data_IF_823013004816
#
_entry.id   IF_823013004816
#
_cell.length_a   1.000
_cell.length_b   1.000
_cell.length_c   1.000
_cell.angle_alpha   90.00
_cell.angle_beta   90.00
_cell.angle_gamma   90.00
#
_symmetry.space_group_name_H-M   'P 1'
#
loop_
_entity.id
_entity.type
_entity.pdbx_description
1 polymer ?
#
# COMPACT_ATOMS: atom_id res chain seq x y z
N UNK A 1 14.57 -3.99 4.21
CA UNK A 1 14.67 -4.84 4.93
C UNK A 1 14.80 -5.92 3.30
N UNK A 2 13.82 -5.25 2.65
CA UNK A 2 13.80 -5.84 1.03
C UNK A 2 14.85 -6.21 0.18
N UNK A 3 15.84 -4.59 0.14
CA UNK A 3 17.49 -5.04 -0.45
C UNK A 3 17.98 -5.61 0.46
N UNK A 4 18.17 -5.69 1.79
CA UNK A 4 18.74 -6.30 3.15
C UNK A 4 18.95 -8.23 2.54
N UNK A 5 17.66 -8.49 2.22
CA UNK A 5 17.22 -9.85 1.78
C UNK A 5 17.72 -10.01 0.57
N UNK A 6 18.14 -9.28 -0.37
CA UNK A 6 18.43 -9.80 -1.82
C UNK A 6 19.96 -9.29 -2.09
N UNK A 7 20.72 -8.66 -1.01
CA UNK A 7 22.73 -8.00 -1.31
C UNK A 7 22.82 -8.57 -0.16
N UNK A 8 22.44 -9.47 0.87
CA UNK A 8 22.95 -9.40 2.33
C UNK A 8 23.75 -8.88 2.75
N UNK A 9 23.47 -7.08 2.99
CA UNK A 9 24.06 -6.29 3.42
C UNK A 9 23.22 -5.62 4.48
N UNK A 10 24.14 -6.43 6.09
CA UNK A 10 23.54 -6.10 7.45
C UNK A 10 23.41 -4.48 8.19
N UNK A 11 24.14 -3.74 7.58
CA UNK A 11 24.23 -2.04 7.57
C UNK A 11 22.33 -1.50 7.42
N UNK A 12 21.85 -1.66 6.27
CA UNK A 12 20.43 -1.24 6.87
C UNK A 12 19.66 -2.03 8.02
N UNK A 13 19.85 -2.97 8.26
CA UNK A 13 19.01 -3.71 9.48
C UNK A 13 19.12 -2.82 10.59
N UNK A 14 20.92 -2.65 10.67
CA UNK A 14 21.52 -1.82 11.98
C UNK A 14 20.82 -0.63 11.95
N UNK A 15 20.79 0.18 11.16
CA UNK A 15 20.15 1.50 10.60
C UNK A 15 18.59 1.55 10.97
N UNK A 16 17.82 0.36 10.37
CA UNK A 16 16.42 0.26 10.69
C UNK A 16 16.24 -0.26 12.29
N UNK A 17 17.43 -0.76 12.94
CA UNK A 17 16.98 -0.95 14.43
C UNK A 17 17.23 0.31 15.26
N UNK A 18 18.56 0.76 14.70
CA UNK A 18 18.18 2.27 15.72
C UNK A 18 17.75 3.29 15.16
N UNK A 19 17.24 3.48 14.47
CA UNK A 19 16.01 4.31 14.43
C UNK A 19 14.52 4.09 14.36
N UNK A 20 13.92 2.93 14.67
CA UNK A 20 13.36 2.50 15.67
C UNK A 20 13.32 2.43 17.09
N UNK A 21 14.62 2.49 17.69
CA UNK A 21 14.51 2.98 18.89
C UNK A 21 15.05 4.10 19.41
N UNK A 22 15.51 5.07 18.62
CA UNK A 22 15.24 6.39 18.64
C UNK A 22 13.85 7.17 18.52
N UNK A 23 13.01 6.58 17.56
CA UNK A 23 11.85 7.27 17.31
C UNK A 23 11.09 6.46 18.87
N UNK A 24 11.20 5.60 19.01
CA UNK A 24 10.23 5.01 20.30
C UNK A 24 10.70 5.52 21.62
N UNK A 25 12.59 5.85 21.43
CA UNK A 25 12.88 7.15 22.88
C UNK A 25 12.42 8.67 23.03
N UNK A 26 11.79 9.00 21.59
CA UNK A 26 11.53 10.28 21.29
C UNK A 26 10.01 10.35 21.34
N UNK A 27 8.69 9.41 21.38
CA UNK A 27 7.92 9.41 21.67
C UNK A 27 7.12 8.87 20.65
N UNK A 28 6.17 8.35 20.14
CA UNK A 28 5.62 7.51 18.90
C UNK A 28 4.18 8.53 18.94
N UNK A 29 3.95 8.91 17.42
CA UNK A 29 2.76 9.28 17.05
C UNK A 29 1.66 8.85 17.10
N UNK A 30 0.17 10.04 17.02
CA UNK A 30 -0.68 9.34 17.08
C UNK A 30 -0.86 7.95 16.85
N UNK A 31 -1.94 6.67 17.16
CA UNK A 31 -2.25 6.00 16.54
C UNK A 31 -2.98 6.33 15.69
N UNK A 32 -2.70 5.74 14.02
CA UNK A 32 -3.89 5.81 12.97
C UNK A 32 -3.14 5.04 11.62
N UNK A 33 -4.25 5.32 11.11
CA UNK A 33 -3.68 4.17 9.43
C UNK A 33 -2.26 4.28 9.08
N UNK A 34 -2.01 5.94 8.96
CA UNK A 34 -0.32 5.66 8.10
C UNK A 34 0.73 5.09 9.75
N UNK A 35 0.26 5.95 10.13
CA UNK A 35 1.28 5.49 11.57
C UNK A 35 1.49 3.94 11.87
N UNK A 36 0.69 3.27 11.06
CA UNK A 36 0.74 1.79 11.18
C UNK A 36 1.61 1.44 10.30
N UNK A 37 1.65 1.99 9.46
CA UNK A 37 2.42 0.80 8.12
C UNK A 37 4.02 0.77 8.54
N UNK A 38 5.06 1.49 9.42
CA UNK A 38 6.36 1.30 9.45
C UNK A 38 6.74 -0.03 10.53
N UNK A 39 5.33 -0.62 11.48
CA UNK A 39 5.14 -1.69 12.12
C UNK A 39 5.08 -2.99 11.22
N UNK A 40 4.69 -3.10 9.90
CA UNK A 40 5.21 -4.42 8.80
C UNK A 40 6.55 -4.70 8.99
N UNK A 41 7.17 -3.53 8.79
CA UNK A 41 8.98 -3.60 8.85
C UNK A 41 9.19 -3.63 10.39
N UNK A 42 9.04 -3.48 11.16
CA UNK A 42 9.06 -3.31 12.44
C UNK A 42 8.83 -4.97 13.03
N UNK A 43 7.90 -5.67 12.58
CA UNK A 43 7.54 -7.13 12.85
C UNK A 43 8.97 -8.23 12.04
N UNK A 44 9.03 -7.95 11.22
CA UNK A 44 9.68 -8.24 10.10
C UNK A 44 11.48 -8.15 10.89
N UNK A 45 11.64 -6.92 11.23
CA UNK A 45 13.25 -7.11 11.98
C UNK A 45 13.13 -7.40 13.07
N UNK A 46 12.39 -7.23 13.98
CA UNK A 46 11.85 -8.20 15.44
C UNK A 46 12.45 -9.71 15.47
N UNK A 47 12.52 -10.49 13.97
CA UNK A 47 12.66 -11.84 13.91
C UNK A 47 14.36 -11.83 13.75
N UNK A 48 15.32 -10.75 14.09
CA UNK A 48 16.62 -10.91 13.60
C UNK A 48 17.10 -10.35 15.11
N UNK A 49 16.29 -9.72 16.07
CA UNK A 49 17.06 -9.08 17.26
C UNK A 49 16.24 -9.35 18.23
N UNK A 50 15.10 -10.09 18.27
CA UNK A 50 14.32 -10.85 19.73
C UNK A 50 13.75 -9.89 20.20
N UNK A 51 14.07 -8.19 20.43
CA UNK A 51 13.54 -7.01 21.47
C UNK A 51 12.33 -7.33 21.71
N UNK A 52 12.13 -7.35 22.84
CA UNK A 52 10.66 -7.22 23.25
C UNK A 52 10.17 -5.97 23.65
N UNK A 53 11.01 -4.97 23.57
CA UNK A 53 10.14 -3.33 23.45
C UNK A 53 9.50 -3.23 22.01
N UNK A 54 10.02 -3.90 20.81
CA UNK A 54 9.40 -3.92 19.66
C UNK A 54 8.28 -5.18 19.13
N UNK A 55 8.22 -6.34 20.47
CA UNK A 55 7.16 -7.07 20.50
C UNK A 55 6.05 -6.53 20.83
N UNK A 56 6.08 -6.04 22.23
CA UNK A 56 5.15 -5.53 22.63
C UNK A 56 4.49 -4.37 22.45
N UNK A 57 5.04 -3.46 21.24
CA UNK A 57 5.07 -2.49 20.47
C UNK A 57 4.06 -2.72 19.71
N UNK A 58 4.27 -3.89 18.86
CA UNK A 58 3.67 -4.30 17.59
C UNK A 58 2.25 -5.15 18.00
N UNK A 59 2.05 -5.35 19.15
CA UNK A 59 0.90 -6.57 20.28
C UNK A 59 0.21 -4.99 20.31
N UNK A 60 0.59 -4.01 21.10
CA UNK A 60 -0.34 -3.00 21.19
C UNK A 60 -1.21 -2.05 20.38
N UNK A 61 -0.47 -2.38 18.93
CA UNK A 61 -1.10 -1.76 17.96
C UNK A 61 -1.96 -2.56 17.22
N UNK A 62 -1.43 -4.22 17.34
CA UNK A 62 -2.74 -4.98 16.85
C UNK A 62 -3.71 -4.55 17.76
N UNK A 63 -3.48 -5.11 18.94
CA UNK A 63 -4.70 -4.98 19.77
C UNK A 63 -5.51 -3.35 19.20
N UNK A 64 -4.81 -2.59 19.28
CA UNK A 64 -5.73 -1.40 19.33
C UNK A 64 -6.68 -1.23 17.97
N UNK A 65 -5.72 -1.70 16.67
CA UNK A 65 -6.52 -1.89 15.17
C UNK A 65 -8.27 -2.69 15.56
N UNK A 66 -7.86 -3.98 16.22
CA UNK A 66 -9.10 -4.59 17.06
C UNK A 66 -10.16 -3.89 17.70
N UNK A 67 -9.37 -2.78 18.72
CA UNK A 67 -10.65 -2.85 19.86
C UNK A 67 -10.89 -1.31 19.35
N UNK A 68 -10.29 -0.51 19.33
CA UNK A 68 -9.92 0.93 19.41
C UNK A 68 -10.38 1.95 18.30
N UNK A 69 -9.74 1.08 17.04
CA UNK A 69 -9.46 1.91 15.58
C UNK A 69 -10.85 1.83 15.08
N UNK A 70 -11.85 2.91 14.90
CA UNK A 70 -13.33 3.44 14.85
C UNK A 70 -13.23 2.55 13.41
N UNK A 71 -14.58 2.16 13.57
CA UNK A 71 -15.28 1.27 12.62
C UNK A 71 -16.07 1.99 11.47
N UNK A 72 -16.31 1.70 10.56
CA UNK A 72 -17.43 2.29 9.58
C UNK A 72 -18.89 1.40 10.08
N UNK A 73 -19.76 2.14 9.35
CA UNK A 73 -21.51 1.26 9.77
C UNK A 73 -21.33 -0.07 9.50
N UNK A 74 -20.42 -1.07 8.09
CA UNK A 74 -20.80 -2.04 7.95
C UNK A 74 -18.88 -3.06 8.43
N UNK A 75 -18.83 -2.05 9.33
CA UNK A 75 -17.11 -2.87 9.97
C UNK A 75 -16.10 -2.99 9.55
N UNK A 76 -15.91 -2.55 8.05
CA UNK A 76 -14.92 -1.64 7.51
C UNK A 76 -14.03 -0.87 8.38
N UNK A 77 -12.41 -0.74 8.45
CA UNK A 77 -11.59 -0.21 9.24
C UNK A 77 -12.56 1.67 8.57
N UNK A 78 -12.07 2.18 9.40
CA UNK A 78 -12.47 3.84 9.13
C UNK A 78 -11.02 4.52 9.10
N UNK A 79 -11.26 5.44 7.95
CA UNK A 79 -9.83 5.81 7.46
C UNK A 79 -9.48 7.07 8.48
N UNK A 80 -8.63 6.89 9.87
CA UNK A 80 -8.36 7.72 10.66
C UNK A 80 -6.60 8.14 10.22
N UNK A 81 -6.61 9.51 10.23
CA UNK A 81 -5.00 10.15 9.63
C UNK A 81 -4.91 11.23 10.70
N UNK A 82 -3.35 11.20 10.77
CA UNK A 82 -3.14 12.51 11.33
C UNK A 82 -3.91 13.65 11.27
N UNK A 83 -3.99 14.67 12.10
CA UNK A 83 -4.23 16.11 12.49
C UNK A 83 -3.37 16.49 11.50
N UNK A 84 -3.20 17.62 11.44
CA UNK A 84 -2.32 18.74 10.24
C UNK A 84 -1.73 19.08 11.44
N UNK A 85 -0.35 19.51 11.49
CA UNK A 85 0.14 20.08 12.35
C UNK A 85 0.23 20.03 13.94
N UNK A 86 -0.75 18.40 14.34
CA UNK A 86 -0.37 18.06 15.45
C UNK A 86 -0.31 16.55 15.38
N UNK A 87 1.06 16.18 16.07
CA UNK A 87 1.62 14.95 16.08
C UNK A 87 0.44 14.05 16.73
N UNK A 88 -0.13 14.39 17.72
CA UNK A 88 -1.03 13.84 19.11
C UNK A 88 -2.30 13.55 18.38
N UNK A 89 -2.74 14.42 17.39
CA UNK A 89 -3.55 14.33 16.88
C UNK A 89 -4.46 13.68 15.66
N UNK A 90 -5.83 13.53 15.91
CA UNK A 90 -6.39 12.46 14.37
C UNK A 90 -7.08 13.29 13.93
N UNK A 91 -7.30 12.82 12.57
CA UNK A 91 -9.07 13.38 12.32
C UNK A 91 -9.63 12.18 11.80
N UNK A 92 -10.79 11.86 11.85
CA UNK A 92 -11.72 10.79 11.91
C UNK A 92 -12.05 10.34 10.70
N UNK A 93 -12.46 11.07 9.82
CA UNK A 93 -13.23 10.80 8.51
C UNK A 93 -14.20 9.89 8.61
N UNK A 94 -14.96 10.91 9.28
CA UNK A 94 -16.55 9.50 10.28
C UNK A 94 -17.22 8.89 9.13
N UNK A 95 -16.79 7.67 9.00
CA UNK A 95 -17.40 6.77 8.41
C UNK A 95 -16.98 6.22 6.62
N UNK A 96 -16.20 6.94 7.05
CA UNK A 96 -14.92 6.58 5.36
C UNK A 96 -14.18 5.78 5.16
N UNK A 97 -13.97 4.47 4.86
CA UNK A 97 -13.45 3.56 3.90
C UNK A 97 -12.30 4.19 2.74
N UNK A 98 -11.19 3.84 2.86
CA UNK A 98 -10.25 4.41 2.36
C UNK A 98 -9.26 3.01 1.54
N UNK A 99 -8.49 3.25 0.29
CA UNK A 99 -8.00 2.21 -0.19
C UNK A 99 -7.24 1.83 0.19
N UNK A 100 -5.83 3.01 1.11
CA UNK A 100 -4.87 3.04 1.49
C UNK A 100 -4.73 2.14 3.11
N UNK A 101 -5.59 2.03 3.29
CA UNK A 101 -6.58 0.99 4.60
C UNK A 101 -5.54 -0.53 4.21
N UNK A 102 -5.38 -0.69 3.41
CA UNK A 102 -5.28 -2.19 3.17
C UNK A 102 -4.13 -2.51 3.28
N UNK A 103 -3.19 -1.52 2.40
CA UNK A 103 -1.80 -1.82 2.72
C UNK A 103 -0.99 -1.02 4.37
N UNK A 104 -1.95 -0.08 4.26
CA UNK A 104 -1.25 0.80 5.80
C UNK A 104 -1.17 -0.12 7.34
N UNK A 105 -2.77 -0.83 7.33
CA UNK A 105 -3.01 -1.56 8.32
C UNK A 105 -3.15 -3.16 8.16
N UNK A 106 -3.89 -3.93 7.04
CA UNK A 106 -4.45 -4.71 6.92
C UNK A 106 -3.04 -5.79 7.01
N UNK A 107 -2.17 -5.35 5.95
CA UNK A 107 -0.82 -6.38 6.11
C UNK A 107 -0.23 -6.39 6.95
N UNK A 108 0.01 -5.53 8.15
CA UNK A 108 0.41 -5.76 9.32
C UNK A 108 -0.40 -6.72 10.26
N UNK A 109 -1.99 -6.64 10.20
CA UNK A 109 -2.75 -7.23 11.14
C UNK A 109 -2.75 -8.70 10.88
N UNK A 110 -2.48 -8.68 9.16
CA UNK A 110 -2.31 -10.25 9.04
C UNK A 110 -1.03 -10.93 9.31
N UNK A 111 0.19 -10.15 9.31
CA UNK A 111 1.44 -10.34 9.98
C UNK A 111 1.50 -10.80 11.04
N UNK A 112 1.19 -9.99 12.46
CA UNK A 112 0.58 -10.00 13.06
C UNK A 112 -0.60 -11.77 13.51
N UNK A 113 -1.39 -11.80 13.02
CA UNK A 113 -2.00 -13.06 13.18
C UNK A 113 -1.50 -13.94 12.87
N UNK A 114 -0.89 -14.22 11.64
CA UNK A 114 0.17 -15.57 11.74
C UNK A 114 1.79 -15.87 12.38
N UNK A 115 2.12 -14.27 12.70
CA UNK A 115 3.08 -14.93 13.95
C UNK A 115 2.59 -15.14 15.29
N UNK A 116 1.25 -14.73 15.54
CA UNK A 116 0.96 -15.26 17.09
C UNK A 116 0.01 -16.21 16.86
N UNK A 117 -0.39 -16.25 16.31
CA UNK A 117 -1.21 -17.68 15.65
C UNK A 117 -2.78 -17.20 16.21
N UNK A 118 -2.99 -15.36 16.00
CA UNK A 118 -4.02 -14.93 16.63
C UNK A 118 -5.15 -15.05 15.52
N UNK A 119 -6.02 -16.40 15.46
CA UNK A 119 -6.97 -16.54 14.15
C UNK A 119 -7.81 -15.18 13.97
N UNK A 120 -8.27 -14.44 15.32
CA UNK A 120 -9.02 -13.75 15.60
C UNK A 120 -8.20 -12.31 14.28
N UNK A 121 -7.12 -11.80 14.62
CA UNK A 121 -6.58 -11.08 13.28
C UNK A 121 -6.54 -11.32 12.14
N UNK A 122 -6.43 -12.82 11.87
CA UNK A 122 -6.35 -13.27 10.52
C UNK A 122 -7.84 -13.36 10.02
N UNK A 123 -8.59 -13.44 10.88
CA UNK A 123 -10.21 -13.58 10.61
C UNK A 123 -10.58 -11.80 9.87
N UNK A 124 -9.68 -10.90 10.96
CA UNK A 124 -10.44 -9.71 10.94
C UNK A 124 -9.45 -9.09 9.45
N UNK A 125 -8.48 -9.58 9.38
CA UNK A 125 -7.46 -9.09 8.00
C UNK A 125 -8.39 -9.39 6.75
N UNK A 126 -8.75 -10.80 6.73
CA UNK A 126 -9.76 -11.33 5.67
C UNK A 126 -10.84 -10.33 5.43
N UNK A 127 -11.70 -10.27 6.53
CA UNK A 127 -12.88 -9.59 6.47
C UNK A 127 -12.39 -8.15 5.83
N UNK A 128 -11.61 -7.24 6.67
CA UNK A 128 -11.13 -5.86 5.94
C UNK A 128 -10.41 -6.40 4.17
N UNK A 129 -10.12 -7.05 3.91
CA UNK A 129 -9.78 -7.02 2.50
C UNK A 129 -10.90 -7.22 1.60
N UNK A 130 -11.82 -8.19 1.62
CA UNK A 130 -12.71 -8.67 1.58
C UNK A 130 -14.14 -7.12 1.62
N UNK A 131 -14.27 -6.42 2.30
CA UNK A 131 -15.12 -5.47 2.69
C UNK A 131 -14.20 -4.07 1.63
N UNK A 132 -12.82 -3.85 1.04
CA UNK A 132 -12.29 -3.20 0.37
C UNK A 132 -12.99 -3.32 -0.75
N UNK A 133 -12.51 -4.60 -1.09
CA UNK A 133 -12.88 -4.68 -2.83
C UNK A 133 -14.36 -4.72 -2.86
N UNK A 134 -15.59 -5.15 -1.68
CA UNK A 134 -16.63 -5.25 -2.23
C UNK A 134 -17.11 -3.51 -2.13
N UNK A 135 -16.60 -2.51 -1.46
CA UNK A 135 -17.26 -1.46 -1.43
C UNK A 135 -16.73 -0.11 -2.58
N UNK A 136 -14.90 -0.75 -2.98
CA UNK A 136 -14.53 0.07 -3.47
C UNK A 136 -14.00 -0.40 -5.36
N UNK A 137 -14.00 -1.57 -4.88
CA UNK A 137 -13.69 -2.39 -6.98
C UNK A 137 -14.69 -1.80 -7.52
N UNK A 138 -14.84 -1.46 -8.49
CA UNK A 138 -15.89 -1.08 -9.29
C UNK A 138 -15.61 -2.11 -10.53
N UNK A 139 -17.00 -3.07 -10.11
CA UNK A 139 -17.28 -3.95 -11.84
C UNK A 139 -17.12 -4.15 -12.62
N UNK A 140 -17.06 -2.50 -13.17
CA UNK A 140 -17.05 -2.51 -14.63
C UNK A 140 -15.71 -2.22 -15.26
N UNK A 141 -14.90 -1.68 -14.80
CA UNK A 141 -13.25 -1.82 -14.95
C UNK A 141 -12.20 -2.38 -14.26
N UNK A 142 -12.79 -2.80 -12.98
CA UNK A 142 -11.38 -3.55 -11.72
C UNK A 142 -10.81 -2.39 -11.13
N UNK A 143 -11.11 -1.28 -11.26
CA UNK A 143 -10.06 -0.07 -10.79
C UNK A 143 -10.79 -0.11 -9.44
N UNK A 144 -10.01 0.64 -8.58
CA UNK A 144 -10.24 0.96 -7.37
C UNK A 144 -10.68 2.23 -6.88
N UNK A 145 -11.88 2.60 -6.59
CA UNK A 145 -12.31 3.91 -5.66
C UNK A 145 -11.41 4.41 -4.86
N UNK A 146 -10.67 5.76 -5.05
CA UNK A 146 -10.15 6.08 -3.70
C UNK A 146 -10.52 5.76 -2.23
N UNK A 147 -12.03 6.25 -2.24
CA UNK A 147 -12.47 5.86 -0.75
C UNK A 147 -14.00 5.79 -1.33
N UNK A 148 -14.56 5.50 0.01
CA UNK A 148 -16.42 5.31 0.16
C UNK A 148 -17.08 5.84 1.25
N UNK A 149 -17.86 6.28 1.37
CA UNK A 149 -18.53 6.98 2.26
C UNK A 149 -19.94 6.45 2.73
N UNK A 150 -20.03 5.76 3.78
CA UNK A 150 -21.03 5.00 4.12
C UNK A 150 -22.44 6.03 4.94
N UNK A 151 -22.05 7.29 5.23
CA UNK A 151 -22.87 8.50 5.65
C UNK A 151 -23.55 8.57 4.58
N UNK A 152 -23.19 8.76 2.99
CA UNK A 152 -24.07 9.29 1.54
C UNK A 152 -23.78 7.73 0.91
N UNK A 153 -23.63 6.50 1.16
CA UNK A 153 -23.82 5.45 0.49
C UNK A 153 -22.81 5.45 -0.61
N UNK A 154 -21.50 6.52 -0.97
CA UNK A 154 -21.09 6.65 -2.45
C UNK A 154 -19.76 6.34 -2.23
N UNK A 155 -18.94 6.85 -3.65
CA UNK A 155 -17.60 7.02 -3.60
C UNK A 155 -16.95 8.00 -3.62
N UNK A 156 -17.57 9.11 -2.93
CA UNK A 156 -17.41 10.50 -3.41
C UNK A 156 -17.41 11.29 -4.46
N UNK A 157 -16.70 11.06 -5.27
CA UNK A 157 -16.71 11.80 -7.11
C UNK A 157 -16.12 10.38 -7.78
N UNK A 158 -15.98 9.48 -7.01
CA UNK A 158 -16.27 8.32 -8.57
C UNK A 158 -14.68 8.18 -9.08
N UNK A 159 -13.43 8.90 -8.64
CA UNK A 159 -12.24 9.21 -8.57
C UNK A 159 -10.75 7.73 -8.84
N UNK A 160 -10.65 6.76 -9.33
CA UNK A 160 -9.64 6.51 -9.66
C UNK A 160 -8.27 6.94 -9.47
N UNK A 161 -8.06 7.06 -8.13
CA UNK A 161 -6.63 7.71 -8.02
C UNK A 161 -5.50 6.91 -8.36
N UNK A 162 -3.93 7.24 -8.70
CA UNK A 162 -3.08 5.99 -9.04
C UNK A 162 -2.45 5.89 -7.98
N UNK A 163 -1.75 6.35 -7.28
CA UNK A 163 -1.46 6.05 -6.47
C UNK A 163 -2.25 4.80 -4.85
N UNK A 164 -3.71 5.79 -5.16
CA UNK A 164 -4.41 4.76 -4.34
C UNK A 164 -4.83 3.02 -4.82
N UNK A 165 -4.90 3.08 -6.27
CA UNK A 165 -4.84 1.80 -6.88
C UNK A 165 -3.31 0.97 -6.80
N UNK A 166 -2.33 1.76 -6.80
CA UNK A 166 -1.13 0.73 -6.59
C UNK A 166 -1.21 0.40 -4.72
N UNK A 167 -1.76 0.73 -4.44
CA UNK A 167 -1.46 -0.07 -2.67
C UNK A 167 -2.02 -1.07 -2.91
N UNK A 168 -3.19 -1.37 -3.53
CA UNK A 168 -3.84 -2.88 -3.72
C UNK A 168 -2.93 -3.58 -4.82
N UNK A 169 -2.56 -2.87 -5.81
CA UNK A 169 -1.92 -3.38 -7.04
C UNK A 169 -0.55 -4.47 -6.08
N UNK A 170 0.42 -3.60 -5.21
CA UNK A 170 1.44 -3.76 -4.30
C UNK A 170 1.67 -4.53 -3.17
N UNK A 171 0.20 -4.44 -2.56
CA UNK A 171 0.05 -5.22 -1.35
C UNK A 171 -0.59 -6.44 -1.63
N UNK A 172 -1.70 -6.70 -2.17
CA UNK A 172 -2.40 -7.37 -2.66
C UNK A 172 -1.66 -9.29 -2.36
N UNK A 173 -0.62 -9.03 -3.35
CA UNK A 173 0.02 -10.62 -3.40
C UNK A 173 0.86 -10.57 -2.19
N UNK A 174 1.23 -9.96 -1.59
CA UNK A 174 2.07 -10.13 -0.49
C UNK A 174 1.30 -10.52 0.95
N UNK A 175 -0.05 -10.03 1.02
CA UNK A 175 -0.92 -10.36 1.66
C UNK A 175 -1.31 -11.63 1.64
N UNK A 176 -1.52 -12.45 0.15
CA UNK A 176 -1.76 -13.56 -0.49
C UNK A 176 -0.62 -14.66 0.23
N UNK A 177 0.50 -13.87 0.05
CA UNK A 177 1.46 -14.85 0.16
C UNK A 177 2.17 -15.38 1.68
N UNK A 178 1.53 -14.32 2.46
CA UNK A 178 1.37 -14.41 4.19
C UNK A 178 1.08 -15.67 4.43
N UNK A 179 -0.09 -16.40 3.57
CA UNK A 179 -1.06 -17.16 4.21
C UNK A 179 -0.03 -19.04 3.66
N UNK A 180 0.64 -18.94 2.87
CA UNK A 180 1.81 -19.99 2.63
C UNK A 180 0.90 -21.40 1.91
N UNK A 181 -0.51 -20.55 1.34
CA UNK A 181 -1.22 -21.81 0.49
C UNK A 181 -2.77 -22.09 1.92
N UNK A 182 -2.29 -21.72 3.01
CA UNK A 182 -3.39 -21.90 3.83
C UNK A 182 -4.80 -20.77 3.78
N UNK A 183 -4.63 -19.83 2.57
CA UNK A 183 -5.61 -18.82 2.63
C UNK A 183 -6.91 -20.27 1.96
N UNK A 184 -8.19 -19.84 3.05
CA UNK A 184 -9.48 -20.63 2.06
C UNK A 184 -9.56 -20.32 0.45
N UNK A 185 -9.61 -21.29 -0.36
CA UNK A 185 -9.37 -21.04 -1.80
C UNK A 185 -10.68 -20.05 -2.26
N UNK A 186 -11.58 -20.34 -1.82
CA UNK A 186 -12.92 -19.05 -2.68
C UNK A 186 -12.56 -17.58 -2.01
N UNK A 187 -11.65 -17.32 -1.15
CA UNK A 187 -11.27 -16.03 -0.05
C UNK A 187 -9.95 -15.72 -1.31
N UNK A 188 -9.25 -16.59 -1.89
CA UNK A 188 -8.09 -16.21 -2.64
C UNK A 188 -8.18 -16.09 -4.07
N UNK A 189 -9.32 -17.33 -4.65
CA UNK A 189 -10.11 -16.59 -5.65
C UNK A 189 -10.57 -15.40 -5.67
N UNK A 190 -11.36 -14.87 -4.71
CA UNK A 190 -12.41 -13.23 -4.68
C UNK A 190 -10.83 -12.95 -5.27
N UNK A 191 -9.91 -12.81 -4.95
CA UNK A 191 -8.82 -11.62 -4.31
C UNK A 191 -7.69 -11.76 -5.65
N UNK A 192 -7.64 -12.50 -6.17
CA UNK A 192 -6.82 -12.77 -7.37
C UNK A 192 -7.69 -12.42 -8.75
N UNK A 193 -8.72 -12.90 -8.93
CA UNK A 193 -9.61 -12.05 -9.83
C UNK A 193 -10.05 -10.86 -10.12
N UNK A 194 -10.01 -9.72 -8.65
CA UNK A 194 -9.82 -8.64 -8.08
C UNK A 194 -8.47 -7.55 -8.41
N UNK A 195 -7.49 -8.74 -8.61
CA UNK A 195 -6.22 -8.30 -9.10
C UNK A 195 -6.07 -8.13 -10.42
N UNK A 196 -6.82 -9.13 -11.14
CA UNK A 196 -6.30 -9.84 -12.39
C UNK A 196 -7.05 -8.62 -13.47
N UNK A 197 -8.63 -8.52 -12.44
CA UNK A 197 -9.55 -7.26 -13.20
C UNK A 197 -8.55 -5.99 -13.30
N UNK A 198 -7.85 -5.45 -11.88
CA UNK A 198 -7.35 -3.85 -12.10
C UNK A 198 -5.89 -4.18 -12.85
N UNK A 199 -5.30 -5.16 -12.66
CA UNK A 199 -4.18 -5.28 -13.61
C UNK A 199 -4.13 -5.08 -15.30
N UNK A 200 -5.32 -5.84 -15.93
CA UNK A 200 -5.59 -5.69 -16.89
C UNK A 200 -6.46 -4.47 -17.28
N UNK A 201 -6.80 -3.45 -16.57
CA UNK A 201 -7.27 -1.93 -16.37
C UNK A 201 -6.27 -1.71 -16.72
N UNK A 202 -4.80 -1.14 -15.70
CA UNK A 202 -4.15 -0.23 -15.56
C UNK A 202 -3.27 -1.14 -16.64
N UNK A 203 -3.08 -1.80 -17.34
CA UNK A 203 -2.50 -2.18 -18.82
C UNK A 203 -2.63 -1.55 -19.82
N UNK A 204 -4.49 -1.19 -20.15
CA UNK A 204 -4.94 -0.39 -21.32
C UNK A 204 -4.70 0.79 -20.72
N UNK A 205 -4.51 1.34 -18.99
CA UNK A 205 -4.32 2.97 -18.92
C UNK A 205 -3.40 3.50 -19.12
N UNK A 206 -2.04 2.91 -19.14
CA UNK A 206 -0.78 3.02 -19.03
C UNK A 206 -0.52 4.08 -19.93
N UNK A 207 0.39 5.26 -19.80
CA UNK A 207 0.51 6.03 -20.90
C UNK A 207 1.68 5.90 -22.49
N UNK A 208 1.71 6.58 -23.44
CA UNK A 208 2.65 6.29 -24.27
C UNK A 208 3.73 6.45 -23.75
N UNK A 209 4.43 7.03 -22.42
CA UNK A 209 5.16 7.48 -21.54
C UNK A 209 5.72 6.18 -20.99
N UNK A 210 4.92 5.12 -20.87
CA UNK A 210 5.21 4.04 -19.29
C UNK A 210 4.65 4.55 -18.19
N UNK A 211 4.31 5.54 -17.61
CA UNK A 211 3.85 6.14 -16.48
C UNK A 211 2.17 5.98 -16.52
N UNK A 212 1.40 5.61 -15.12
CA UNK A 212 0.01 6.36 -14.70
C UNK A 212 0.02 7.85 -14.54
N UNK A 213 -1.21 8.21 -15.53
CA UNK A 213 -1.47 9.31 -15.18
C UNK A 213 -2.52 9.31 -13.28
N UNK A 214 -1.97 10.74 -12.61
CA UNK A 214 -2.58 10.86 -11.70
C UNK A 214 -4.25 10.50 -10.86
N UNK A 215 -4.62 10.91 -12.40
CA UNK A 215 -6.36 10.04 -12.48
C UNK A 215 -6.10 9.40 -13.16
N UNK A 216 -6.06 7.89 -13.14
CA UNK A 216 -6.01 6.67 -14.16
C UNK A 216 -7.27 7.13 -15.47
N UNK A 217 -8.09 7.46 -15.43
CA UNK A 217 -9.16 7.71 -16.64
C UNK A 217 -9.44 8.68 -16.92
N UNK A 218 -8.16 10.22 -16.63
CA UNK A 218 -8.01 11.42 -17.06
C UNK A 218 -6.88 11.33 -18.21
N UNK A 219 -6.35 11.48 -19.22
CA UNK A 219 -5.15 11.74 -20.12
C UNK A 219 -4.61 13.18 -19.62
N UNK A 220 -5.38 13.90 -19.47
CA UNK A 220 -5.17 15.55 -19.35
C UNK A 220 -4.30 15.70 -17.66
N UNK A 221 -4.58 14.74 -16.62
CA UNK A 221 -4.10 14.79 -15.37
C UNK A 221 -2.20 14.38 -15.92
N UNK A 222 -1.39 15.17 -14.72
CA UNK A 222 -0.17 14.71 -14.71
C UNK A 222 0.24 13.25 -14.56
N UNK A 223 0.87 12.55 -14.99
CA UNK A 223 2.08 11.63 -15.00
C UNK A 223 2.76 11.42 -13.37
N UNK A 224 2.20 10.52 -12.76
CA UNK A 224 2.65 10.08 -11.25
C UNK A 224 3.44 9.16 -11.08
N UNK A 225 4.58 9.37 -10.42
CA UNK A 225 5.88 8.39 -10.22
C UNK A 225 5.69 7.62 -9.26
N UNK A 226 4.96 7.85 -7.93
CA UNK A 226 4.65 6.77 -7.32
C UNK A 226 4.05 6.00 -7.10
N UNK A 227 2.97 6.09 -7.52
CA UNK A 227 1.97 4.92 -7.63
C UNK A 227 2.57 4.58 -8.99
N UNK A 228 3.00 4.47 -10.67
CA UNK A 228 4.17 3.73 -11.40
C UNK A 228 4.57 3.09 -11.21
N UNK A 229 5.50 3.49 -10.12
CA UNK A 229 6.69 2.65 -9.55
C UNK A 229 6.00 1.43 -8.58
N UNK A 230 4.81 1.64 -7.96
CA UNK A 230 4.25 0.69 -6.86
C UNK A 230 3.13 -0.46 -8.03
N UNK A 231 2.70 0.03 -9.07
CA UNK A 231 1.58 -0.85 -9.92
C UNK A 231 2.91 -1.83 -10.45
N UNK A 232 4.02 -1.09 -10.85
CA UNK A 232 4.86 -1.57 -11.60
C UNK A 232 5.42 -3.03 -10.90
N UNK A 233 5.56 -2.90 -9.58
CA UNK A 233 6.66 -3.77 -8.68
C UNK A 233 4.97 -5.24 -8.43
N UNK A 234 4.21 -4.09 -8.04
CA UNK A 234 2.76 -5.69 -8.45
C UNK A 234 2.49 -6.32 -9.36
N UNK A 235 2.79 -5.97 -10.49
CA UNK A 235 2.94 -6.39 -11.79
C UNK A 235 4.13 -7.60 -11.66
N UNK A 236 5.50 -7.02 -11.84
CA UNK A 236 6.32 -7.96 -11.57
C UNK A 236 5.62 -9.33 -10.31
N UNK A 237 6.01 -8.93 -9.09
CA UNK A 237 5.46 -10.06 -8.59
C UNK A 237 4.21 -10.46 -9.05
N UNK A 238 3.11 -10.14 -9.42
CA UNK A 238 2.25 -11.06 -10.40
C UNK A 238 2.67 -12.11 -11.29
N UNK A 239 3.83 -11.54 -12.17
CA UNK A 239 4.81 -12.20 -13.09
C UNK A 239 5.11 -13.36 -12.71
N UNK A 240 6.15 -13.16 -11.46
CA UNK A 240 6.74 -14.72 -10.58
C UNK A 240 6.14 -15.18 -10.17
N UNK A 241 4.26 -15.02 -9.70
CA UNK A 241 3.62 -15.88 -8.88
C UNK A 241 2.95 -16.62 -9.96
N UNK A 242 3.03 -16.58 -11.50
CA UNK A 242 2.58 -17.21 -12.66
C UNK A 242 1.26 -16.35 -12.68
N UNK A 243 0.94 -15.43 -12.29
CA UNK A 243 -0.90 -14.95 -11.74
C UNK A 243 -1.15 -14.23 -12.99
N UNK A 244 -0.19 -13.44 -13.85
CA UNK A 244 0.41 -12.74 -14.96
C UNK A 244 0.65 -13.55 -15.68
N UNK A 245 0.43 -13.25 -17.30
CA UNK A 245 1.27 -13.91 -18.37
C UNK A 245 2.47 -13.13 -18.77
N UNK A 246 3.15 -13.08 -19.67
CA UNK A 246 4.62 -12.66 -20.02
C UNK A 246 3.72 -11.13 -20.82
N UNK A 247 2.68 -11.50 -21.07
CA UNK A 247 2.35 -9.84 -21.71
C UNK A 247 2.19 -8.71 -21.02
N UNK A 248 2.65 -8.62 -20.00
CA UNK A 248 2.71 -8.06 -18.98
C UNK A 248 4.08 -7.56 -18.46
N UNK A 249 5.17 -8.39 -19.42
CA UNK A 249 6.28 -8.07 -19.17
C UNK A 249 6.98 -6.41 -19.72
N UNK A 250 5.96 -6.37 -20.86
CA UNK A 250 6.30 -4.98 -21.92
C UNK A 250 5.63 -3.86 -21.06
N UNK A 251 4.98 -4.06 -20.51
CA UNK A 251 4.78 -2.53 -19.36
C UNK A 251 5.11 -2.53 -18.12
N UNK A 252 5.70 -3.46 -18.05
CA UNK A 252 6.98 -3.26 -16.67
C UNK A 252 7.71 -2.83 -17.11
N UNK A 253 8.82 -3.26 -18.44
CA UNK A 253 9.78 -2.53 -18.66
C UNK A 253 9.61 -0.74 -19.36
N UNK A 254 8.45 -0.70 -20.02
CA UNK A 254 7.84 1.11 -20.27
C UNK A 254 7.97 1.36 -19.06
N UNK A 255 7.25 0.69 -17.99
CA UNK A 255 7.31 2.04 -16.55
C UNK A 255 8.71 1.88 -15.83
N UNK A 256 9.61 0.87 -16.15
CA UNK A 256 10.91 1.31 -15.53
C UNK A 256 11.73 2.20 -15.89
N UNK A 257 11.41 1.58 -17.45
CA UNK A 257 12.32 2.72 -18.30
C UNK A 257 11.86 4.44 -18.21
N UNK A 258 10.79 4.64 -18.03
CA UNK A 258 10.12 5.80 -17.95
C UNK A 258 10.31 6.13 -16.05
N UNK A 259 10.43 5.60 -15.71
CA UNK A 259 10.22 6.21 -13.89
C UNK A 259 12.09 6.27 -13.60
N UNK A 260 12.97 5.53 -14.50
CA UNK A 260 14.39 5.49 -14.16
C UNK A 260 14.77 7.06 -14.70
N UNK A 261 14.20 7.71 -15.54
CA UNK A 261 14.12 9.11 -15.99
C UNK A 261 13.73 9.72 -15.49
N UNK A 262 13.26 9.50 -14.00
CA UNK A 262 12.41 10.30 -13.38
C UNK A 262 13.06 10.50 -12.09
N UNK A 263 14.48 9.86 -12.11
CA UNK A 263 15.76 9.69 -11.03
C UNK A 263 16.91 10.90 -11.23
N UNK A 264 16.76 11.33 -10.31
CA UNK A 264 17.83 12.25 -10.79
C UNK A 264 19.03 12.09 -10.04
N UNK A 265 20.40 12.83 -10.09
CA UNK A 265 21.71 12.80 -10.26
C UNK A 265 22.37 12.01 -8.91
N UNK A 266 21.77 12.70 -8.15
CA UNK A 266 22.11 12.43 -6.69
C UNK A 266 20.66 11.14 -6.12
N UNK A 267 20.24 10.50 -6.64
CA UNK A 267 19.19 9.57 -6.33
C UNK A 267 17.84 10.07 -6.27
N UNK A 268 17.61 10.90 -6.36
CA UNK A 268 16.19 11.55 -5.75
C UNK A 268 15.19 11.48 -7.23
N UNK A 269 14.07 10.90 -6.38
CA UNK A 269 12.77 10.52 -7.06
C UNK A 269 11.83 11.36 -7.09
N UNK A 270 11.98 12.35 -8.58
CA UNK A 270 10.90 13.60 -9.17
C UNK A 270 10.03 13.40 -9.56
N UNK A 271 8.53 13.80 -9.41
CA UNK A 271 7.68 14.04 -10.33
C UNK A 271 6.55 12.62 -9.03
N UNK A 272 6.58 13.19 -8.23
CA UNK A 272 5.56 12.14 -6.98
C UNK A 272 4.77 13.51 -6.62
N UNK A 273 2.95 13.12 -6.64
CA UNK A 273 2.75 13.86 -5.78
C UNK A 273 2.29 13.78 -4.94
N UNK A 274 2.04 15.02 -3.78
CA UNK A 274 2.11 14.75 -2.32
C UNK A 274 1.37 13.90 -1.57
N UNK A 275 1.29 14.59 -0.25
CA UNK A 275 -0.07 13.69 0.65
C UNK A 275 -1.19 14.30 0.28
N UNK A 276 -2.41 13.12 -0.04
CA UNK A 276 -3.80 12.85 -1.42
C UNK A 276 -4.82 12.93 0.06
N UNK A 277 -5.14 13.92 0.46
CA UNK A 277 -6.89 13.69 1.48
C UNK A 277 -7.55 12.92 0.24
N UNK A 278 -8.73 12.93 0.84
CA UNK A 278 -10.68 12.01 -0.29
C UNK A 278 -10.62 13.58 -0.89
N UNK A 279 -10.41 13.69 -2.33
CA UNK A 279 -11.33 14.62 -3.15
C UNK A 279 -12.52 14.49 -3.85
N UNK A 280 -13.29 15.22 -4.14
CA UNK A 280 -14.43 14.63 -4.99
C UNK A 280 -14.69 14.75 -6.53
N UNK A 281 -13.75 15.62 -6.99
CA UNK A 281 -13.83 15.99 -8.56
C UNK A 281 -11.89 15.36 -8.64
N UNK A 282 -11.59 15.19 -9.96
CA UNK A 282 -10.78 14.98 -10.90
C UNK A 282 -9.42 16.45 -10.70
N UNK A 283 -10.47 17.47 -10.38
CA UNK A 283 -9.55 18.81 -10.60
C UNK A 283 -8.45 18.44 -8.49
N UNK A 284 -9.33 18.39 -7.74
CA UNK A 284 -8.45 17.83 -6.51
C UNK A 284 -7.38 17.38 -6.10
N UNK A 285 -7.25 16.34 -7.21
CA UNK A 285 -6.63 15.34 -7.62
C UNK A 285 -5.11 16.13 -8.62
N UNK A 286 -5.25 16.72 -9.69
CA UNK A 286 -4.58 17.08 -10.73
C UNK A 286 -3.98 18.61 -9.82
N UNK A 287 -4.34 19.19 -8.96
CA UNK A 287 -4.09 20.49 -8.02
C UNK A 287 -3.20 19.92 -7.01
N UNK A 288 -3.06 18.61 -6.86
CA UNK A 288 -1.98 18.15 -5.37
C UNK A 288 -0.55 18.54 -6.04
N UNK A 289 0.25 19.26 -5.04
CA UNK A 289 1.80 19.26 -5.04
C UNK A 289 2.50 18.08 -5.54
N UNK A 290 3.32 18.76 -6.52
CA UNK A 290 4.57 17.67 -7.06
C UNK A 290 5.89 17.90 -6.36
N UNK A 291 6.32 16.74 -5.71
CA UNK A 291 7.84 17.34 -5.16
C UNK A 291 8.30 16.38 -4.72
N UNK A 292 9.74 15.82 -4.16
CA UNK A 292 9.89 14.86 -3.69
C UNK A 292 10.11 14.09 -2.71
N UNK A 293 8.98 13.41 -2.58
CA UNK A 293 8.76 12.40 -1.07
C UNK A 293 8.77 10.87 -0.80
N UNK A 294 9.50 10.98 0.32
CA UNK A 294 9.89 9.88 1.35
C UNK A 294 9.12 8.74 0.74
N UNK A 295 7.75 8.38 0.30
CA UNK A 295 7.41 7.26 0.27
C UNK A 295 7.43 7.15 -1.33
N UNK A 296 7.97 8.40 -2.58
CA UNK A 296 8.05 7.97 -4.05
C UNK A 296 9.02 7.33 -3.74
N UNK A 297 10.12 7.92 -3.05
CA UNK A 297 11.67 6.85 -2.75
C UNK A 297 11.49 5.55 -2.14
N UNK A 298 11.28 5.27 -1.46
CA UNK A 298 10.08 3.98 -1.10
C UNK A 298 9.65 3.02 -1.45
N UNK A 299 8.77 3.18 -2.52
CA UNK A 299 8.42 3.08 -4.06
C UNK A 299 9.07 2.21 -4.72
N UNK A 300 9.74 3.63 -5.23
CA UNK A 300 10.77 2.78 -6.34
C UNK A 300 11.92 1.80 -6.05
N UNK A 301 12.02 2.28 -4.35
CA UNK A 301 13.17 1.10 -3.74
C UNK A 301 11.93 -0.03 -3.90
N UNK A 302 11.32 -0.66 -3.42
CA UNK A 302 10.42 -1.76 -4.09
C UNK A 302 10.06 -2.14 -4.93
N UNK A 303 9.93 -0.93 -6.28
CA UNK A 303 10.08 -1.64 -7.82
C UNK A 303 12.13 -2.42 -7.75
N UNK A 304 12.91 -1.84 -7.85
CA UNK A 304 14.44 -2.12 -8.38
C UNK A 304 14.33 -3.44 -7.38
N UNK A 305 13.74 -3.38 -5.67
CA UNK A 305 13.91 -4.70 -5.12
C UNK A 305 13.43 -5.96 -5.80
N UNK A 306 11.59 -5.75 -6.74
CA UNK A 306 11.44 -6.76 -7.54
C UNK A 306 11.91 -7.10 -8.53
N UNK A 307 12.39 -6.11 -9.23
CA UNK A 307 13.17 -6.43 -10.36
C UNK A 307 14.44 -7.26 -9.87
N UNK A 308 15.36 -6.94 -9.51
CA UNK A 308 16.66 -7.37 -9.29
C UNK A 308 16.37 -9.26 -8.60
N UNK A 309 14.92 -9.23 -8.08
CA UNK A 309 14.31 -10.50 -8.05
C UNK A 309 14.61 -11.56 -9.03
N UNK A 310 14.78 -11.18 -10.24
CA UNK A 310 14.68 -12.36 -11.26
C UNK A 310 15.89 -12.47 -12.06
N UNK A 311 17.01 -12.15 -11.26
CA UNK A 311 18.68 -11.84 -11.76
C UNK A 311 19.22 -13.03 -10.51
N UNK A 312 18.16 -13.30 -10.05
CA UNK A 312 19.18 -14.57 -8.62
C UNK A 312 18.12 -15.80 -8.80
#
# INVERSE_FOLDING_TARGET
LKIMQINGNDEYREFLYKWFKENIAEGLPSKNINTTTPLLTLVELNNYYNDTQFEELCIKWAEWLMNCLPRTKERGFQHVTSANGDRQGVRLNENEMWIDTLFMTVLFLNKMGQKYNRQDWINESIHQVLMHIKYLCDNKTGLFYHGWTFNEMNNFGGIFWCRGNSWFTLGILDYVDMFKGTLNSGVKEIIIDAYKAQTAALKKLQSKSGLWHTVLTDSSSYEEVSGSAAITAGILKGIRMGILDDSYIDVADKAINAILKNIDSDGTVLNVSGGTGMGYDAEHYKNILIAPMAYGQSLTCLLYTSDAADEL
#
